data_IF_237805046344
#
_entry.id   IF_237805046344
#
_cell.length_a   1.000
_cell.length_b   1.000
_cell.length_c   1.000
_cell.angle_alpha   90.00
_cell.angle_beta   90.00
_cell.angle_gamma   90.00
#
_symmetry.space_group_name_H-M   'P 1'
#
loop_
_entity.id
_entity.type
_entity.pdbx_description
1 polymer ?
#
# COMPACT_ATOMS: atom_id res chain seq x y z
N UNK A 1 27.77 -19.71 20.78
CA UNK A 1 27.59 -19.35 19.44
C UNK A 1 25.98 -19.34 19.18
N UNK A 2 25.58 -18.37 18.83
CA UNK A 2 24.30 -18.11 18.30
C UNK A 2 24.03 -18.38 16.86
N UNK A 3 22.75 -19.06 16.30
CA UNK A 3 22.58 -19.36 15.13
C UNK A 3 21.61 -19.07 14.69
N UNK A 4 21.25 -17.35 13.86
CA UNK A 4 20.16 -17.07 13.17
C UNK A 4 20.33 -17.66 11.57
N UNK A 5 19.79 -18.97 11.88
CA UNK A 5 19.35 -19.45 10.57
C UNK A 5 18.18 -19.57 10.37
N UNK A 6 17.15 -19.11 10.55
CA UNK A 6 15.50 -19.04 9.90
C UNK A 6 14.68 -17.87 9.51
N UNK A 7 15.10 -16.73 10.51
CA UNK A 7 14.47 -16.00 10.26
C UNK A 7 14.42 -14.97 8.81
N UNK A 8 15.17 -14.98 8.43
CA UNK A 8 15.47 -14.27 6.50
C UNK A 8 14.13 -14.88 6.15
N UNK A 9 14.20 -16.02 6.10
CA UNK A 9 13.06 -16.74 4.82
C UNK A 9 11.80 -16.49 5.45
N UNK A 10 11.35 -16.47 6.43
CA UNK A 10 10.18 -16.52 7.69
C UNK A 10 9.68 -15.08 6.95
N UNK A 11 10.70 -14.12 7.06
CA UNK A 11 10.45 -12.51 7.11
C UNK A 11 9.77 -12.08 5.37
N UNK A 12 10.71 -12.93 4.79
CA UNK A 12 10.44 -12.98 2.83
C UNK A 12 9.00 -13.82 2.10
N UNK A 13 8.83 -14.68 3.23
CA UNK A 13 7.24 -15.57 3.52
C UNK A 13 6.05 -14.54 3.73
N UNK A 14 6.52 -14.15 5.12
CA UNK A 14 5.67 -12.93 5.78
C UNK A 14 5.31 -11.45 4.57
N UNK A 15 6.19 -10.93 4.24
CA UNK A 15 6.38 -10.35 3.22
C UNK A 15 5.26 -10.74 1.85
N UNK A 16 5.24 -11.57 1.14
CA UNK A 16 4.71 -12.27 0.34
C UNK A 16 3.16 -12.37 0.70
N UNK A 17 2.94 -13.31 1.71
CA UNK A 17 1.55 -13.16 2.13
C UNK A 17 0.92 -12.06 2.45
N UNK A 18 1.83 -11.16 3.58
CA UNK A 18 0.86 -9.33 3.67
C UNK A 18 0.89 -8.78 2.14
N UNK A 19 1.86 -8.92 1.20
CA UNK A 19 1.13 -7.99 0.02
C UNK A 19 0.17 -9.19 -0.76
N UNK A 20 0.03 -10.07 -0.79
CA UNK A 20 -1.53 -10.83 -1.63
C UNK A 20 -2.68 -10.39 -0.63
N UNK A 21 -2.31 -10.49 0.71
CA UNK A 21 -3.58 -10.04 1.25
C UNK A 21 -4.20 -8.58 1.40
N UNK A 22 -2.77 -7.47 0.89
CA UNK A 22 -2.84 -5.97 0.16
C UNK A 22 -3.31 -6.19 -0.77
N UNK A 23 -2.80 -6.72 -1.97
CA UNK A 23 -3.49 -6.83 -2.83
C UNK A 23 -4.79 -6.97 -3.01
N UNK A 24 -5.31 -8.01 -2.36
CA UNK A 24 -6.82 -8.54 -2.08
C UNK A 24 -7.72 -7.66 -1.83
N UNK A 25 -7.36 -6.77 -0.57
CA UNK A 25 -7.86 -6.08 0.40
C UNK A 25 -7.97 -4.52 -0.69
N UNK A 26 -6.95 -4.34 -1.47
CA UNK A 26 -6.67 -2.69 -2.27
C UNK A 26 -7.95 -3.18 -3.37
N UNK A 27 -7.88 -4.34 -4.10
CA UNK A 27 -8.70 -4.61 -5.48
C UNK A 27 -10.02 -4.43 -4.78
N UNK A 28 -10.50 -4.83 -3.91
CA UNK A 28 -12.00 -5.10 -2.95
C UNK A 28 -12.54 -3.53 -2.57
N UNK A 29 -11.19 -2.93 -2.82
CA UNK A 29 -11.78 -1.45 -2.42
C UNK A 29 -11.84 -0.55 -3.67
N UNK A 30 -12.37 -1.28 -4.80
CA UNK A 30 -12.46 -0.14 -6.17
C UNK A 30 -10.73 -0.11 -6.90
N UNK A 31 -9.91 -0.19 -6.34
CA UNK A 31 -8.63 0.17 -6.92
C UNK A 31 -7.73 -0.76 -7.82
N UNK A 32 -7.15 -0.12 -9.28
CA UNK A 32 -6.83 -0.90 -10.29
C UNK A 32 -5.56 -1.02 -10.55
N UNK A 33 -4.87 -1.77 -10.49
CA UNK A 33 -3.55 -2.46 -10.79
C UNK A 33 -3.11 -1.95 -11.60
N UNK A 34 -1.93 -1.49 -11.62
CA UNK A 34 -1.62 -1.25 -12.63
C UNK A 34 -0.75 -2.15 -13.83
N UNK A 35 -0.95 -2.10 -15.05
CA UNK A 35 -0.48 -3.32 -16.24
C UNK A 35 0.82 -3.36 -16.10
N UNK A 36 1.86 -2.03 -16.23
CA UNK A 36 3.02 -2.00 -16.31
C UNK A 36 4.10 -2.45 -15.14
N UNK A 37 3.12 -2.15 -13.56
CA UNK A 37 4.19 -1.96 -12.66
C UNK A 37 3.24 -2.42 -11.92
N UNK A 38 2.83 -3.40 -11.25
CA UNK A 38 1.98 -4.40 -9.62
C UNK A 38 2.05 -3.48 -8.82
N UNK A 39 2.87 -2.82 -8.37
CA UNK A 39 3.37 -1.87 -7.57
C UNK A 39 2.28 -0.57 -7.41
N UNK A 40 1.88 -0.20 -8.55
CA UNK A 40 0.92 0.54 -8.72
C UNK A 40 -0.69 0.52 -9.05
N UNK A 41 -1.59 0.66 -7.99
CA UNK A 41 -2.47 1.41 -8.09
C UNK A 41 -3.65 2.42 -8.14
N UNK A 42 -4.80 2.47 -8.87
CA UNK A 42 -5.20 3.96 -9.30
C UNK A 42 -6.71 3.42 -9.30
N UNK A 43 -7.04 3.94 -8.20
CA UNK A 43 -8.73 4.43 -7.65
C UNK A 43 -9.48 5.70 -8.78
N UNK A 44 -10.38 5.94 -9.87
CA UNK A 44 -10.94 7.04 -10.26
C UNK A 44 -12.56 6.81 -10.41
N UNK A 45 -12.57 7.50 -9.29
CA UNK A 45 -14.24 7.91 -9.16
C UNK A 45 -14.99 9.78 -9.51
N UNK A 46 -15.51 9.63 -10.58
CA UNK A 46 -15.53 10.24 -11.63
C UNK A 46 -14.38 11.39 -11.42
N UNK A 47 -14.04 12.52 -10.90
CA UNK A 47 -13.48 13.66 -10.76
C UNK A 47 -12.53 13.41 -9.65
N UNK A 48 -12.76 12.68 -8.81
CA UNK A 48 -11.34 11.97 -8.29
C UNK A 48 -10.88 10.92 -8.43
N UNK A 49 -9.13 11.27 -8.01
CA UNK A 49 -8.28 10.43 -8.29
C UNK A 49 -7.06 10.00 -7.52
N UNK A 50 -7.43 8.95 -7.09
CA UNK A 50 -6.13 8.63 -5.85
C UNK A 50 -5.11 7.77 -6.81
N UNK A 51 -3.95 7.62 -6.55
CA UNK A 51 -3.19 6.73 -6.92
C UNK A 51 -2.34 6.16 -5.58
N UNK A 52 -2.30 4.96 -5.45
CA UNK A 52 -1.50 4.24 -4.36
C UNK A 52 -0.02 3.35 -4.73
N UNK A 53 0.91 3.76 -4.54
CA UNK A 53 2.34 3.03 -4.96
C UNK A 53 2.93 2.35 -3.52
N UNK A 54 2.92 0.80 -3.66
CA UNK A 54 3.71 0.15 -2.42
C UNK A 54 5.00 0.23 -3.17
N UNK A 55 5.89 0.94 -2.09
CA UNK A 55 7.42 0.59 -2.31
C UNK A 55 7.81 -0.28 -0.67
N UNK A 56 8.27 -1.36 -1.02
CA UNK A 56 8.70 -2.52 0.20
C UNK A 56 8.01 -2.81 1.40
N UNK A 57 8.12 -2.00 2.02
CA UNK A 57 7.36 -1.52 3.26
C UNK A 57 6.42 -0.20 3.23
N UNK A 58 6.82 0.64 2.64
CA UNK A 58 6.12 1.90 2.61
C UNK A 58 5.40 2.21 1.57
N UNK A 59 4.38 2.79 1.67
CA UNK A 59 2.64 3.51 1.03
C UNK A 59 2.80 4.43 0.60
N UNK A 60 2.98 5.41 -0.54
CA UNK A 60 2.93 6.85 -1.11
C UNK A 60 0.93 6.53 -1.86
N UNK A 61 0.55 7.63 -1.15
CA UNK A 61 -0.79 7.94 -1.62
C UNK A 61 -1.12 9.11 -2.23
N UNK A 62 -0.71 9.41 -3.31
CA UNK A 62 -0.93 10.85 -4.15
C UNK A 62 -2.57 10.94 -4.82
N UNK A 63 -3.19 12.17 -5.11
CA UNK A 63 -4.72 11.99 -4.83
C UNK A 63 -5.22 13.54 -5.42
N UNK A 64 -5.73 13.88 -5.73
CA UNK A 64 -6.40 15.25 -6.09
C UNK A 64 -7.71 15.67 -5.09
N UNK A 65 -7.95 14.51 -4.08
CA UNK A 65 -9.15 15.49 -3.40
C UNK A 65 -8.91 14.51 -2.17
N UNK A 66 -8.70 15.41 -0.85
CA UNK A 66 -8.32 15.39 0.45
C UNK A 66 -8.90 14.65 1.31
N UNK A 67 -10.42 14.57 0.69
CA UNK A 67 -11.83 13.80 1.83
C UNK A 67 -11.37 12.51 1.13
N UNK A 68 -11.57 11.84 -0.31
CA UNK A 68 -10.80 10.84 -0.92
C UNK A 68 -9.70 10.14 -0.47
N UNK A 69 -8.20 11.06 -0.22
CA UNK A 69 -7.02 10.69 1.10
C UNK A 69 -7.49 10.27 2.47
N UNK A 70 -8.43 11.12 3.16
CA UNK A 70 -8.67 10.72 4.36
C UNK A 70 -9.50 9.35 4.26
N UNK A 71 -10.23 9.27 3.94
CA UNK A 71 -11.44 7.89 3.49
C UNK A 71 -10.20 6.80 3.23
N UNK A 72 -9.26 7.12 2.75
CA UNK A 72 -8.75 6.05 2.07
C UNK A 72 -7.66 5.31 3.28
N UNK A 73 -7.11 6.47 3.91
CA UNK A 73 -5.96 6.14 5.00
C UNK A 73 -6.70 6.01 6.08
N UNK A 74 -8.06 6.00 6.38
CA UNK A 74 -8.84 5.83 7.28
C UNK A 74 -9.28 3.74 6.82
N UNK A 75 -9.15 3.76 5.88
CA UNK A 75 -9.40 2.04 5.27
C UNK A 75 -8.15 1.43 5.30
N UNK A 76 -7.41 1.95 5.41
CA UNK A 76 -5.93 1.15 5.26
C UNK A 76 -5.21 1.18 6.77
N UNK A 77 -5.81 1.83 7.64
CA UNK A 77 -5.60 1.95 8.89
C UNK A 77 -6.32 1.29 9.91
N UNK A 78 -7.54 0.75 9.25
CA UNK A 78 -8.55 -0.40 9.54
C UNK A 78 -8.41 -1.64 9.27
N UNK A 79 -7.31 -1.82 8.00
CA UNK A 79 -7.27 -3.38 7.42
C UNK A 79 -6.15 -3.44 8.12
N UNK A 80 -4.87 -2.93 7.95
CA UNK A 80 -3.56 -3.14 8.44
C UNK A 80 -2.93 -2.40 9.21
N UNK A 81 -2.00 -2.71 9.66
CA UNK A 81 -1.31 -1.65 11.01
C UNK A 81 -0.38 -0.69 10.64
N UNK A 82 -0.24 0.62 9.85
CA UNK A 82 0.09 1.63 9.21
C UNK A 82 0.76 2.66 9.91
N UNK A 83 1.30 3.24 9.93
CA UNK A 83 1.90 4.48 10.96
C UNK A 83 2.19 5.11 9.82
N UNK A 84 0.81 6.49 9.86
CA UNK A 84 1.19 7.78 8.74
C UNK A 84 2.22 8.47 9.14
N UNK A 85 2.97 8.53 8.32
CA UNK A 85 3.97 9.77 7.82
C UNK A 85 4.19 10.94 8.17
N UNK A 86 2.85 11.27 7.48
CA UNK A 86 2.60 12.74 7.06
C UNK A 86 2.90 12.87 5.44
N UNK A 87 2.99 13.96 5.07
CA UNK A 87 3.01 14.12 3.78
C UNK A 87 4.47 14.05 3.43
N UNK A 88 4.71 13.44 2.01
CA UNK A 88 5.94 13.28 1.56
C UNK A 88 6.48 13.95 0.49
N UNK A 89 7.79 15.05 1.31
CA UNK A 89 8.05 16.01 0.56
C UNK A 89 9.21 15.51 -0.52
N UNK A 90 9.30 14.51 -0.55
CA UNK A 90 10.59 14.22 -1.94
C UNK A 90 9.68 12.79 -2.29
N UNK A 91 9.79 13.03 -3.72
CA UNK A 91 9.37 11.69 -4.77
C UNK A 91 10.97 11.50 -5.45
N UNK A 92 11.18 10.27 -5.10
CA UNK A 92 12.71 9.92 -6.53
C UNK A 92 12.35 8.98 -7.12
#
# INVERSE_FOLDING_TARGET
MCKLKKSIYRLKQASCEWYLKFNDTIIFFEFKENIVDQCIYLNVSGSKVIFLILYVINILLATNDLDHLHETKNFLSSNFEIKDMGEASYVI
#
